data_IF_938925621437
#
_entry.id   IF_938925621437
#
_cell.length_a   1.000
_cell.length_b   1.000
_cell.length_c   1.000
_cell.angle_alpha   90.00
_cell.angle_beta   90.00
_cell.angle_gamma   90.00
#
_symmetry.space_group_name_H-M   'P 1'
#
loop_
_entity.id
_entity.type
_entity.pdbx_description
1 polymer ?
#
# COMPACT_ATOMS: atom_id res chain seq x y z
N UNK A 1 -7.53 -20.83 -19.91
CA UNK A 1 -5.78 -20.24 -20.34
C UNK A 1 -5.78 -18.72 -19.83
N UNK A 2 -5.00 -17.67 -19.14
CA UNK A 2 -5.22 -16.65 -19.05
C UNK A 2 -3.93 -15.91 -19.71
N UNK A 3 -4.03 -14.92 -20.83
CA UNK A 3 -2.76 -14.51 -21.54
C UNK A 3 -2.64 -12.86 -21.37
N UNK A 4 -1.74 -12.59 -20.74
CA UNK A 4 -1.70 -10.63 -20.84
C UNK A 4 -1.11 -10.88 -21.98
N UNK A 5 -1.08 -9.33 -22.98
CA UNK A 5 -0.72 -8.51 -24.29
C UNK A 5 -0.13 -7.65 -23.33
N UNK A 6 1.04 -7.57 -23.76
CA UNK A 6 1.47 -5.93 -23.62
C UNK A 6 2.17 -5.43 -24.86
N UNK A 7 1.65 -4.55 -24.95
CA UNK A 7 1.83 -3.39 -25.94
C UNK A 7 0.93 -2.72 -26.51
N UNK A 8 1.09 -1.58 -27.70
CA UNK A 8 0.42 -0.59 -28.05
C UNK A 8 -0.47 -1.41 -29.23
N UNK A 9 0.00 -2.26 -30.20
CA UNK A 9 -0.80 -2.59 -31.31
C UNK A 9 -1.90 -3.16 -31.18
N UNK A 10 -3.26 -2.64 -31.29
CA UNK A 10 -4.64 -3.08 -30.91
C UNK A 10 -4.84 -4.28 -32.37
N UNK A 11 -4.44 -4.02 -33.29
CA UNK A 11 -4.45 -5.02 -34.53
C UNK A 11 -3.75 -6.48 -34.32
N UNK A 12 -2.84 -6.57 -33.40
CA UNK A 12 -2.19 -7.57 -32.65
C UNK A 12 -2.84 -8.31 -31.70
N UNK A 13 -3.48 -7.23 -31.27
CA UNK A 13 -4.23 -7.52 -29.23
C UNK A 13 -6.00 -8.16 -30.11
N UNK A 14 -6.16 -7.57 -31.09
CA UNK A 14 -7.49 -8.44 -31.64
C UNK A 14 -7.49 -9.68 -32.00
N UNK A 15 -6.44 -9.84 -32.47
CA UNK A 15 -6.15 -10.98 -33.55
C UNK A 15 -6.06 -11.90 -32.69
N UNK A 16 -4.87 -11.41 -31.74
CA UNK A 16 -4.52 -12.78 -30.31
C UNK A 16 -5.89 -12.94 -29.50
N UNK A 17 -6.40 -12.23 -28.95
CA UNK A 17 -8.24 -12.81 -28.63
C UNK A 17 -8.62 -13.15 -29.43
N UNK A 18 -9.04 -13.51 -30.47
CA UNK A 18 -9.56 -14.15 -31.32
C UNK A 18 -9.32 -15.45 -31.71
N UNK A 19 -7.98 -15.88 -31.77
CA UNK A 19 -7.64 -16.93 -31.84
C UNK A 19 -7.20 -17.77 -30.60
N UNK A 20 -6.70 -16.86 -29.44
CA UNK A 20 -6.75 -17.77 -28.15
C UNK A 20 -7.83 -18.18 -27.66
N UNK A 21 -9.29 -17.36 -27.77
CA UNK A 21 -11.14 -17.80 -27.54
C UNK A 21 -11.18 -18.99 -28.65
N UNK A 22 -10.81 -18.85 -29.73
CA UNK A 22 -10.85 -20.38 -30.74
C UNK A 22 -10.29 -21.08 -29.90
N UNK A 23 -8.82 -21.43 -29.76
CA UNK A 23 -8.06 -22.79 -29.11
C UNK A 23 -8.41 -22.76 -28.03
N UNK A 24 -8.44 -22.51 -26.79
CA UNK A 24 -8.82 -22.31 -25.62
C UNK A 24 -10.18 -22.39 -25.28
N UNK A 25 -11.06 -23.26 -25.11
CA UNK A 25 -12.16 -23.09 -23.98
C UNK A 25 -12.03 -22.25 -23.05
N UNK A 26 -12.40 -21.27 -21.89
CA UNK A 26 -12.93 -20.87 -21.51
C UNK A 26 -11.38 -19.49 -21.18
N UNK A 27 -10.87 -19.62 -22.07
CA UNK A 27 -9.80 -18.59 -22.30
C UNK A 27 -10.11 -16.74 -21.89
N UNK A 28 -9.25 -15.97 -21.23
CA UNK A 28 -9.22 -15.08 -20.84
C UNK A 28 -7.82 -14.18 -21.42
N UNK A 29 -7.80 -12.79 -22.14
CA UNK A 29 -7.20 -11.84 -22.67
C UNK A 29 -7.17 -10.77 -22.29
N UNK A 30 -6.01 -10.34 -21.18
CA UNK A 30 -6.19 -9.11 -20.84
C UNK A 30 -4.98 -8.35 -21.92
N UNK A 31 -5.17 -6.94 -22.23
CA UNK A 31 -4.63 -6.55 -22.45
C UNK A 31 -4.31 -4.83 -21.67
N UNK A 32 -2.42 -4.72 -22.23
CA UNK A 32 -2.10 -4.00 -21.43
C UNK A 32 -1.18 -3.25 -21.95
N UNK A 33 -1.74 -1.52 -22.32
CA UNK A 33 -1.05 -0.53 -23.26
C UNK A 33 -0.30 0.56 -21.70
N UNK A 34 1.29 0.38 -22.26
CA UNK A 34 1.88 0.97 -21.24
C UNK A 34 1.76 2.49 -21.57
N UNK A 35 1.82 3.46 -22.80
CA UNK A 35 1.22 4.53 -23.13
C UNK A 35 0.36 5.20 -22.76
N UNK A 36 -0.76 4.21 -22.27
CA UNK A 36 -2.11 4.88 -21.23
C UNK A 36 -2.18 4.93 -20.35
N UNK A 37 -1.62 3.54 -19.12
CA UNK A 37 -1.17 2.92 -18.20
C UNK A 37 -0.35 3.34 -17.18
N UNK A 38 0.71 3.81 -18.16
CA UNK A 38 2.08 4.23 -17.47
C UNK A 38 3.38 3.20 -17.26
N UNK A 39 4.03 3.26 -16.51
CA UNK A 39 5.27 2.22 -16.44
C UNK A 39 5.00 0.85 -15.71
N UNK A 40 5.19 -0.37 -16.95
CA UNK A 40 4.86 -1.78 -16.02
C UNK A 40 5.34 -1.90 -14.91
N UNK A 41 6.13 -1.53 -14.43
CA UNK A 41 6.73 -2.01 -13.21
C UNK A 41 6.23 -1.97 -11.83
N UNK A 42 5.18 -1.45 -11.99
CA UNK A 42 4.08 -0.81 -10.93
C UNK A 42 2.70 -1.71 -10.82
N UNK A 43 2.50 -2.09 -11.91
CA UNK A 43 1.26 -2.78 -12.40
C UNK A 43 0.86 -4.22 -12.66
N UNK A 44 1.91 -4.80 -13.19
CA UNK A 44 1.60 -5.61 -14.17
C UNK A 44 2.65 -6.57 -12.78
N UNK A 45 1.78 -7.81 -12.59
CA UNK A 45 2.08 -9.33 -12.07
C UNK A 45 1.96 -10.08 -12.71
N UNK A 46 2.36 -11.16 -13.38
CA UNK A 46 1.74 -11.93 -14.31
C UNK A 46 1.63 -13.17 -13.24
N UNK A 47 1.39 -12.93 -12.15
CA UNK A 47 1.00 -14.09 -11.09
C UNK A 47 -0.37 -14.28 -11.10
N UNK A 48 -0.56 -15.50 -12.05
CA UNK A 48 -2.23 -15.44 -12.44
C UNK A 48 -2.64 -15.63 -13.63
N UNK A 49 -1.39 -15.42 -14.62
CA UNK A 49 -1.54 -15.27 -16.43
C UNK A 49 -0.42 -16.65 -16.25
N UNK A 50 -0.94 -17.35 -17.23
CA UNK A 50 -0.03 -18.27 -18.00
C UNK A 50 0.84 -18.15 -18.68
N UNK A 51 0.46 -17.59 -19.24
CA UNK A 51 1.67 -16.55 -20.12
C UNK A 51 1.77 -15.28 -20.57
N UNK A 52 3.03 -14.47 -20.91
CA UNK A 52 2.67 -13.32 -21.35
C UNK A 52 3.48 -12.58 -21.94
N UNK A 53 2.53 -11.88 -23.31
CA UNK A 53 3.30 -11.53 -24.43
C UNK A 53 3.71 -10.40 -24.92
N UNK A 54 4.78 -9.68 -24.79
CA UNK A 54 5.52 -8.92 -24.99
C UNK A 54 6.15 -8.62 -26.06
N UNK A 55 5.53 -7.32 -26.52
CA UNK A 55 5.68 -6.60 -27.91
C UNK A 55 7.10 -5.33 -27.60
N UNK A 56 8.02 -5.52 -28.74
CA UNK A 56 9.14 -4.96 -28.77
C UNK A 56 8.47 -3.56 -29.50
N UNK A 57 7.77 -3.38 -29.96
CA UNK A 57 7.30 -2.15 -30.50
C UNK A 57 6.78 -0.84 -29.65
N UNK A 58 7.28 -1.39 -28.24
CA UNK A 58 6.80 -0.56 -27.17
C UNK A 58 7.94 0.54 -27.22
N UNK A 59 7.55 1.48 -27.12
CA UNK A 59 8.30 2.56 -26.39
C UNK A 59 7.87 3.25 -25.81
N UNK A 60 9.12 4.06 -24.51
CA UNK A 60 8.15 5.19 -23.25
C UNK A 60 7.88 6.67 -23.99
N UNK A 61 7.48 7.07 -22.89
CA UNK A 61 6.64 8.61 -24.00
C UNK A 61 7.84 9.31 -24.76
N UNK A 62 9.06 9.21 -23.82
CA UNK A 62 9.74 9.75 -24.89
C UNK A 62 10.51 8.86 -26.43
N UNK A 63 9.66 7.90 -26.59
CA UNK A 63 10.42 7.37 -27.95
C UNK A 63 11.39 5.92 -27.87
N UNK A 64 12.18 6.03 -26.25
CA UNK A 64 12.69 5.27 -26.78
C UNK A 64 12.24 3.35 -26.55
N UNK A 65 13.03 2.84 -26.90
CA UNK A 65 13.06 1.68 -26.93
C UNK A 65 13.02 1.02 -24.97
N UNK A 66 12.30 0.69 -24.32
CA UNK A 66 12.38 -0.34 -23.22
C UNK A 66 12.42 -1.60 -23.15
N UNK A 67 11.89 -2.30 -23.67
CA UNK A 67 11.19 -3.53 -24.00
C UNK A 67 12.57 -4.97 -23.45
N UNK A 68 13.45 -4.90 -23.79
CA UNK A 68 14.80 -5.48 -23.17
C UNK A 68 14.39 -5.26 -21.19
N UNK A 69 14.97 -4.13 -21.27
CA UNK A 69 15.10 -3.49 -19.64
C UNK A 69 13.53 -3.87 -18.90
N UNK A 70 12.62 -4.21 -19.28
CA UNK A 70 11.44 -4.21 -18.78
C UNK A 70 11.22 -5.45 -18.88
N UNK A 71 11.97 -6.67 -19.71
CA UNK A 71 11.96 -7.81 -20.08
C UNK A 71 12.87 -8.50 -18.75
N UNK A 72 13.84 -8.10 -18.74
CA UNK A 72 15.31 -8.36 -17.27
C UNK A 72 14.28 -8.66 -15.95
N UNK A 73 13.30 -6.97 -15.67
CA UNK A 73 12.57 -6.86 -14.76
C UNK A 73 12.12 -7.75 -13.88
N UNK A 74 10.97 -8.07 -15.13
CA UNK A 74 9.94 -8.88 -15.31
C UNK A 74 10.02 -10.55 -15.10
N UNK A 75 11.20 -10.97 -15.44
CA UNK A 75 11.87 -12.36 -15.58
C UNK A 75 12.66 -12.77 -14.14
N UNK A 76 13.47 -12.12 -14.10
CA UNK A 76 14.28 -11.58 -12.17
C UNK A 76 13.29 -11.85 -11.46
N UNK A 77 12.19 -12.13 -11.64
CA UNK A 77 10.67 -12.38 -10.65
C UNK A 77 10.19 -13.29 -10.05
N UNK A 78 10.95 -14.40 -9.51
CA UNK A 78 10.05 -15.56 -8.82
C UNK A 78 8.63 -15.55 -8.97
N UNK A 79 8.35 -16.51 -10.15
CA UNK A 79 6.81 -17.02 -9.89
C UNK A 79 6.36 -16.26 -11.21
N UNK A 80 6.97 -15.50 -12.23
CA UNK A 80 6.33 -15.07 -13.14
C UNK A 80 6.35 -15.63 -14.08
N UNK A 81 4.82 -15.59 -14.99
CA UNK A 81 4.19 -16.43 -15.87
C UNK A 81 5.64 -16.26 -16.78
N UNK A 82 6.16 -16.97 -18.08
CA UNK A 82 6.80 -17.36 -19.14
C UNK A 82 6.39 -16.21 -19.78
N UNK A 83 7.21 -15.83 -20.49
CA UNK A 83 7.27 -14.16 -21.57
C UNK A 83 7.55 -14.86 -22.72
N UNK A 84 6.54 -14.44 -23.28
CA UNK A 84 7.06 -14.80 -25.05
C UNK A 84 7.23 -13.41 -25.74
N UNK A 85 8.37 -13.16 -26.30
CA UNK A 85 9.10 -11.33 -26.63
C UNK A 85 8.66 -11.42 -28.23
N UNK A 86 8.07 -10.50 -28.46
CA UNK A 86 7.59 -9.96 -30.28
C UNK A 86 8.44 -8.99 -30.48
N UNK A 87 9.34 -9.47 -31.28
CA UNK A 87 10.14 -8.69 -32.09
C UNK A 87 9.30 -7.96 -33.03
N UNK A 88 9.89 -6.61 -33.84
CA UNK A 88 9.11 -6.36 -35.14
C UNK A 88 9.29 -6.94 -36.49
N UNK A 89 10.52 -7.22 -36.14
CA UNK A 89 11.27 -7.88 -37.44
C UNK A 89 11.72 -9.49 -36.88
N UNK A 90 12.10 -10.17 -37.64
CA UNK A 90 13.20 -11.31 -37.16
C UNK A 90 14.25 -11.13 -37.09
N UNK A 91 14.92 -9.59 -36.31
CA UNK A 91 16.18 -9.25 -35.99
C UNK A 91 16.92 -10.36 -35.40
N UNK A 92 17.62 -11.48 -34.97
CA UNK A 92 18.45 -12.42 -34.78
C UNK A 92 19.26 -11.40 -33.34
N UNK A 93 19.40 -10.94 -33.53
CA UNK A 93 20.46 -9.65 -32.22
C UNK A 93 19.30 -9.25 -31.17
N UNK A 94 18.11 -9.15 -31.46
CA UNK A 94 17.04 -8.54 -30.82
C UNK A 94 16.67 -9.88 -29.84
N UNK A 95 16.49 -11.26 -30.96
CA UNK A 95 15.63 -11.82 -30.39
C UNK A 95 17.14 -13.02 -29.28
N UNK A 96 17.78 -12.96 -29.72
CA UNK A 96 19.06 -13.12 -29.08
C UNK A 96 19.27 -12.47 -27.54
N UNK A 97 18.73 -11.11 -27.51
CA UNK A 97 19.39 -10.09 -26.23
C UNK A 97 17.79 -10.99 -25.82
N UNK A 98 16.98 -10.98 -25.99
CA UNK A 98 15.61 -11.33 -25.28
C UNK A 98 15.39 -12.49 -24.50
N UNK A 99 15.96 -13.64 -25.26
CA UNK A 99 16.36 -14.74 -25.17
C UNK A 99 17.55 -14.76 -23.63
N UNK A 100 18.58 -14.00 -23.66
CA UNK A 100 18.71 -13.89 -22.76
C UNK A 100 18.60 -13.18 -21.59
N UNK A 101 17.56 -12.24 -21.77
CA UNK A 101 16.85 -11.56 -20.89
C UNK A 101 16.00 -12.49 -20.01
N UNK A 102 15.51 -13.69 -20.71
CA UNK A 102 15.37 -14.40 -19.84
C UNK A 102 13.55 -14.82 -20.35
N UNK A 103 13.09 -14.25 -21.57
CA UNK A 103 12.18 -14.99 -22.60
C UNK A 103 12.36 -16.03 -22.41
N UNK A 104 10.99 -16.98 -22.33
CA UNK A 104 10.85 -18.48 -23.34
C UNK A 104 10.83 -18.51 -24.83
N UNK A 105 10.18 -17.72 -25.21
CA UNK A 105 10.37 -17.31 -26.80
C UNK A 105 10.80 -16.19 -27.56
N UNK A 106 11.18 -15.80 -28.61
CA UNK A 106 11.33 -15.23 -29.16
C UNK A 106 11.15 -14.93 -30.71
N UNK A 107 10.60 -14.11 -31.12
CA UNK A 107 10.00 -14.25 -32.05
C UNK A 107 9.68 -13.00 -33.00
N UNK A 108 9.81 -13.13 -34.20
CA UNK A 108 9.45 -11.62 -35.34
C UNK A 108 7.94 -11.34 -35.57
N UNK A 109 7.55 -10.42 -35.90
CA UNK A 109 5.89 -10.16 -36.19
C UNK A 109 5.70 -10.63 -37.90
N UNK A 110 6.81 -11.53 -38.65
CA UNK A 110 6.58 -11.51 -39.83
C UNK A 110 5.09 -12.28 -40.38
N UNK A 111 4.27 -12.40 -41.91
CA UNK A 111 3.26 -12.62 -41.88
C UNK A 111 3.05 -14.25 -41.30
N UNK A 112 4.42 -15.39 -41.71
CA UNK A 112 4.58 -16.71 -41.49
C UNK A 112 4.22 -17.15 -39.79
N UNK A 113 4.95 -16.15 -39.39
CA UNK A 113 5.10 -16.05 -37.62
C UNK A 113 4.03 -16.31 -36.83
N UNK A 114 3.03 -16.27 -36.91
CA UNK A 114 1.34 -15.94 -36.20
C UNK A 114 1.59 -17.40 -36.12
N UNK A 115 1.56 -18.52 -36.71
CA UNK A 115 1.08 -19.61 -36.20
C UNK A 115 2.10 -20.13 -34.96
N UNK A 116 3.50 -20.08 -35.43
CA UNK A 116 4.52 -19.89 -34.10
C UNK A 116 4.25 -19.23 -32.87
N UNK A 117 3.73 -18.23 -33.27
CA UNK A 117 3.45 -17.24 -32.06
C UNK A 117 2.75 -17.98 -31.04
N UNK A 118 1.12 -18.76 -31.75
CA UNK A 118 0.73 -19.27 -30.72
C UNK A 118 1.10 -20.84 -30.50
N UNK A 119 2.40 -21.42 -31.19
CA UNK A 119 3.01 -22.55 -30.89
C UNK A 119 3.61 -22.14 -29.29
N UNK A 120 4.62 -21.52 -29.62
CA UNK A 120 5.44 -20.57 -28.45
C UNK A 120 4.21 -20.32 -27.13
N UNK A 121 3.06 -19.64 -27.20
CA UNK A 121 1.76 -19.52 -25.89
C UNK A 121 1.86 -20.93 -25.62
N UNK A 122 1.13 -21.78 -26.74
CA UNK A 122 1.05 -23.30 -26.40
C UNK A 122 2.26 -23.78 -25.72
N UNK A 123 3.25 -23.93 -25.77
CA UNK A 123 4.36 -24.09 -24.81
C UNK A 123 5.09 -23.58 -23.97
N UNK A 124 4.19 -22.60 -23.86
CA UNK A 124 4.92 -21.62 -22.53
C UNK A 124 3.56 -21.74 -21.21
N UNK A 125 2.49 -22.23 -21.59
CA UNK A 125 1.46 -22.24 -21.11
C UNK A 125 1.56 -23.89 -20.40
N UNK A 126 2.24 -24.49 -21.38
CA UNK A 126 2.24 -26.14 -20.77
C UNK A 126 3.74 -25.87 -19.82
N UNK A 127 4.81 -25.33 -19.87
CA UNK A 127 5.46 -25.12 -19.09
C UNK A 127 4.91 -24.84 -17.71
N UNK A 128 3.99 -23.82 -17.72
CA UNK A 128 3.33 -23.28 -16.47
C UNK A 128 2.59 -24.07 -16.02
N UNK A 129 2.12 -24.65 -16.62
CA UNK A 129 1.12 -25.78 -16.19
C UNK A 129 1.87 -26.83 -15.29
N UNK A 130 2.74 -27.52 -15.79
CA UNK A 130 3.69 -28.88 -15.49
C UNK A 130 4.35 -28.47 -14.50
N UNK A 131 4.88 -26.47 -14.23
CA UNK A 131 5.82 -26.45 -12.76
C UNK A 131 4.44 -26.41 -11.73
N UNK A 132 3.11 -25.77 -12.12
CA UNK A 132 2.22 -26.04 -11.26
C UNK A 132 1.97 -27.35 -10.71
N UNK A 133 1.74 -28.24 -11.69
CA UNK A 133 1.34 -29.41 -11.33
C UNK A 133 2.18 -30.13 -10.25
N UNK A 134 3.73 -30.07 -10.50
CA UNK A 134 4.91 -30.79 -9.75
C UNK A 134 4.69 -29.74 -8.39
N UNK A 135 4.20 -28.70 -8.27
CA UNK A 135 4.31 -27.95 -7.10
C UNK A 135 3.11 -28.39 -6.13
N UNK A 136 1.65 -28.69 -6.97
CA UNK A 136 0.58 -29.54 -6.39
C UNK A 136 1.02 -31.05 -5.69
N UNK A 137 2.11 -31.50 -6.14
CA UNK A 137 2.80 -32.86 -5.45
C UNK A 137 3.46 -32.79 -4.23
N UNK A 138 4.21 -31.35 -3.89
CA UNK A 138 4.53 -31.24 -2.49
C UNK A 138 3.48 -30.92 -1.81
N UNK A 139 2.26 -31.22 -1.86
CA UNK A 139 1.07 -30.34 -1.11
C UNK A 139 0.68 -30.55 0.41
N UNK A 140 1.29 -31.66 0.88
CA UNK A 140 0.97 -31.99 1.80
C UNK A 140 2.00 -31.34 3.42
N UNK A 141 2.85 -30.43 3.31
CA UNK A 141 3.49 -29.34 3.93
C UNK A 141 2.53 -27.98 3.75
N UNK A 142 1.80 -27.96 2.63
CA UNK A 142 1.42 -26.25 1.98
C UNK A 142 0.69 -25.70 2.85
N UNK A 143 -0.29 -26.28 3.71
CA UNK A 143 -1.51 -25.75 4.26
C UNK A 143 -0.82 -24.77 5.54
N UNK A 144 -0.31 -25.03 6.18
CA UNK A 144 0.26 -23.89 7.47
C UNK A 144 1.30 -22.70 6.48
N UNK A 145 1.29 -22.57 5.08
CA UNK A 145 2.07 -21.35 4.24
C UNK A 145 1.02 -20.47 3.53
N UNK A 146 -0.33 -20.72 3.81
CA UNK A 146 -1.43 -19.54 3.02
C UNK A 146 -1.62 -18.29 4.03
N UNK A 147 -1.67 -17.39 3.36
CA UNK A 147 -2.18 -16.04 3.89
C UNK A 147 -3.38 -16.00 3.71
N UNK A 148 -4.48 -16.26 4.08
CA UNK A 148 -5.58 -16.34 4.27
C UNK A 148 -6.42 -16.67 3.04
N UNK A 149 -5.44 -17.63 3.11
CA UNK A 149 -6.10 -19.08 1.27
C UNK A 149 -5.53 -18.90 0.40
N UNK A 150 -4.53 -17.52 -0.22
CA UNK A 150 -3.75 -16.79 -0.78
C UNK A 150 -2.41 -17.84 -0.79
N UNK A 151 -1.59 -18.52 -1.42
CA UNK A 151 0.33 -18.67 -1.77
C UNK A 151 0.92 -17.51 -2.48
N UNK A 152 1.70 -16.86 -1.34
CA UNK A 152 2.64 -16.12 -1.92
C UNK A 152 3.91 -16.25 -2.04
N UNK A 153 4.31 -16.80 -3.81
CA UNK A 153 5.77 -17.60 -3.88
C UNK A 153 6.67 -16.36 -3.14
N UNK A 154 7.95 -17.16 -2.81
CA UNK A 154 8.82 -16.58 -2.25
C UNK A 154 8.91 -15.93 -0.99
N UNK A 155 7.92 -16.25 -0.34
CA UNK A 155 7.43 -15.54 1.57
C UNK A 155 7.07 -17.01 2.30
N UNK A 156 7.52 -17.05 3.26
CA UNK A 156 6.88 -18.39 3.87
C UNK A 156 6.33 -17.12 5.64
N UNK A 157 4.85 -17.91 5.91
CA UNK A 157 4.37 -17.02 6.56
C UNK A 157 4.75 -17.38 8.08
N UNK A 158 4.87 -16.45 8.87
CA UNK A 158 5.37 -16.95 10.43
C UNK A 158 4.32 -16.50 11.15
N UNK A 159 3.22 -15.87 11.19
CA UNK A 159 2.09 -15.67 11.78
C UNK A 159 1.50 -14.47 11.37
N UNK A 160 -0.09 -14.58 11.85
CA UNK A 160 -0.82 -13.09 11.52
C UNK A 160 -1.10 -12.78 12.60
N UNK A 161 -0.65 -11.25 12.48
CA UNK A 161 -0.71 -9.58 12.79
C UNK A 161 -1.94 -9.36 13.48
N UNK A 162 -3.16 -9.29 12.50
CA UNK A 162 -4.51 -8.17 12.57
C UNK A 162 -5.57 -8.89 11.59
N UNK A 163 -6.23 -9.01 11.66
CA UNK A 163 -7.57 -9.45 11.13
C UNK A 163 -8.54 -8.86 11.11
N UNK A 164 -8.57 -7.58 10.13
CA UNK A 164 -9.48 -6.50 9.66
C UNK A 164 -10.42 -7.21 8.69
N UNK A 165 -11.33 -6.32 8.78
CA UNK A 165 -12.54 -6.28 7.62
C UNK A 165 -12.12 -6.90 6.55
N UNK A 166 -11.07 -5.50 5.79
CA UNK A 166 -11.30 -5.89 4.85
C UNK A 166 -9.97 -6.46 4.02
N UNK A 167 -8.91 -6.77 4.89
CA UNK A 167 -7.63 -7.32 5.22
C UNK A 167 -7.28 -7.73 6.01
N UNK A 168 -6.28 -8.90 5.85
CA UNK A 168 -5.69 -9.85 6.45
C UNK A 168 -4.40 -9.11 6.54
N UNK A 169 -3.30 -9.01 8.23
CA UNK A 169 -1.91 -8.72 7.79
C UNK A 169 -1.25 -9.56 8.96
N UNK A 170 -0.23 -10.34 7.98
CA UNK A 170 0.32 -11.64 8.04
C UNK A 170 2.24 -10.83 8.38
N UNK A 171 2.68 -11.37 9.27
CA UNK A 171 4.51 -11.65 9.19
C UNK A 171 5.08 -12.70 8.32
N UNK A 172 5.85 -12.59 7.71
CA UNK A 172 6.23 -13.45 6.71
C UNK A 172 7.76 -13.17 6.52
N UNK A 173 8.58 -14.30 6.17
CA UNK A 173 9.85 -14.21 5.97
C UNK A 173 10.11 -14.65 4.56
N UNK A 174 10.98 -13.48 3.82
CA UNK A 174 11.42 -13.48 2.59
C UNK A 174 12.18 -14.53 2.24
N UNK A 175 11.97 -15.63 1.28
CA UNK A 175 13.26 -16.87 0.96
C UNK A 175 14.74 -16.22 0.54
N UNK A 176 13.82 -14.86 -0.56
CA UNK A 176 15.39 -14.71 -0.53
C UNK A 176 16.51 -13.75 0.11
N UNK A 177 15.93 -12.81 0.87
CA UNK A 177 16.41 -12.47 1.75
C UNK A 177 16.68 -12.39 3.12
N UNK A 178 16.04 -13.66 4.12
CA UNK A 178 15.50 -14.01 5.06
C UNK A 178 15.36 -13.36 5.98
N UNK A 179 14.48 -11.79 5.35
CA UNK A 179 14.43 -10.41 6.29
C UNK A 179 12.84 -10.79 6.60
N UNK A 180 12.75 -10.06 7.75
CA UNK A 180 11.27 -10.03 7.88
C UNK A 180 10.45 -9.05 7.30
N UNK A 181 8.89 -9.85 7.21
CA UNK A 181 7.91 -8.50 5.66
C UNK A 181 6.84 -8.59 6.44
N UNK A 182 5.88 -7.50 6.35
CA UNK A 182 4.24 -7.45 6.68
C UNK A 182 3.85 -7.97 5.38
N UNK A 183 2.88 -8.58 5.15
CA UNK A 183 1.57 -8.78 3.73
C UNK A 183 0.73 -9.20 4.04
N UNK A 184 -0.16 -7.50 3.57
CA UNK A 184 -1.45 -7.27 3.88
C UNK A 184 -2.22 -8.18 2.28
N UNK A 185 -3.13 -8.69 2.86
CA UNK A 185 -4.00 -9.78 2.04
C UNK A 185 -5.09 -9.40 2.25
N UNK A 186 -5.85 -8.85 0.85
CA UNK A 186 -7.11 -8.36 0.83
C UNK A 186 -8.71 -9.97 1.01
N UNK A 187 -9.29 -9.63 1.71
CA UNK A 187 -10.47 -10.73 2.54
C UNK A 187 -12.01 -10.32 1.19
N UNK A 188 -12.79 -11.33 1.20
CA UNK A 188 -14.10 -11.01 0.80
C UNK A 188 -14.11 -10.81 -0.02
N UNK A 189 -13.02 -11.40 -1.14
CA UNK A 189 -12.94 -11.32 -2.04
C UNK A 189 -14.08 -12.55 -3.03
N UNK A 190 -15.10 -12.07 -3.58
CA UNK A 190 -15.94 -13.38 -4.09
C UNK A 190 -16.25 -13.35 -5.44
N UNK A 191 -16.12 -11.97 -5.85
CA UNK A 191 -15.80 -11.64 -7.36
C UNK A 191 -14.52 -11.38 -8.12
N UNK A 192 -14.65 -11.02 -9.44
CA UNK A 192 -13.83 -10.31 -10.00
C UNK A 192 -13.63 -8.85 -9.96
N UNK A 193 -14.95 -8.76 -9.33
CA UNK A 193 -15.17 -7.14 -9.52
C UNK A 193 -14.82 -6.86 -8.09
N UNK A 194 -14.48 -7.66 -6.89
CA UNK A 194 -14.35 -7.48 -6.07
C UNK A 194 -13.07 -7.02 -5.43
N UNK A 195 -12.15 -8.54 -6.31
CA UNK A 195 -10.66 -8.46 -6.71
C UNK A 195 -10.20 -7.57 -7.25
N UNK A 196 -11.07 -6.52 -8.17
CA UNK A 196 -10.10 -5.57 -8.71
C UNK A 196 -10.37 -4.07 -7.93
N UNK A 197 -11.40 -3.92 -7.16
CA UNK A 197 -11.80 -3.00 -5.81
C UNK A 197 -10.07 -3.05 -4.83
N UNK A 198 -10.26 -4.75 -4.57
CA UNK A 198 -9.46 -4.59 -3.73
C UNK A 198 -8.08 -4.44 -3.95
N UNK A 199 -7.88 -4.53 -5.16
CA UNK A 199 -6.22 -4.88 -5.93
C UNK A 199 -6.11 -2.88 -6.16
N UNK A 200 -7.10 -2.22 -6.76
CA UNK A 200 -6.98 -0.72 -6.77
C UNK A 200 -6.85 0.09 -5.33
N UNK A 201 -7.52 -0.55 -4.49
CA UNK A 201 -7.68 0.31 -2.91
C UNK A 201 -5.34 -0.14 -2.52
N UNK A 202 -5.17 -1.38 -2.77
CA UNK A 202 -3.86 -0.99 -2.34
C UNK A 202 -2.88 -0.81 -3.10
N UNK A 203 -3.02 -0.63 -4.52
CA UNK A 203 -2.30 0.24 -5.82
C UNK A 203 -2.28 1.68 -5.32
N UNK A 204 -3.78 2.55 -5.08
CA UNK A 204 -3.74 4.02 -4.36
C UNK A 204 -2.91 3.67 -3.34
N UNK A 205 -2.67 3.05 -2.17
CA UNK A 205 -2.12 3.14 -0.58
C UNK A 205 -0.30 3.13 -1.56
N UNK A 206 -0.16 2.09 -2.40
CA UNK A 206 1.36 1.73 -2.94
C UNK A 206 1.25 3.32 -3.71
N UNK A 207 0.86 4.00 -4.29
CA UNK A 207 1.06 5.10 -5.09
C UNK A 207 1.41 6.17 -4.06
N UNK A 208 0.72 6.38 -3.37
CA UNK A 208 0.89 7.29 -2.33
C UNK A 208 2.01 7.12 -1.28
N UNK A 209 2.69 5.89 -0.79
CA UNK A 209 3.47 5.80 -0.51
C UNK A 209 4.79 6.12 -1.15
N UNK A 210 4.87 5.71 -2.36
CA UNK A 210 5.79 5.72 -3.07
C UNK A 210 6.58 7.62 -3.28
N UNK A 211 5.44 8.23 -3.51
CA UNK A 211 5.49 9.75 -3.33
C UNK A 211 6.09 10.61 -2.63
N UNK A 212 6.61 9.33 -1.02
CA UNK A 212 6.86 10.23 0.28
C UNK A 212 7.72 9.72 0.28
N UNK A 213 8.60 10.52 0.97
CA UNK A 213 10.42 10.04 1.68
C UNK A 213 10.02 8.42 2.87
N UNK A 214 10.06 7.48 2.10
CA UNK A 214 10.57 6.21 2.87
C UNK A 214 10.84 6.75 4.25
N UNK A 215 11.67 7.58 4.83
CA UNK A 215 11.62 7.92 6.34
C UNK A 215 10.68 8.26 6.99
N UNK A 216 9.46 8.44 6.53
CA UNK A 216 8.62 8.86 7.02
C UNK A 216 6.67 8.27 7.15
N UNK A 217 6.71 6.92 5.87
CA UNK A 217 6.14 6.14 5.45
C UNK A 217 6.65 4.88 5.30
N UNK A 218 5.57 4.19 5.17
CA UNK A 218 6.09 2.62 5.34
C UNK A 218 6.30 2.50 3.79
N UNK A 219 7.60 1.33 3.68
CA UNK A 219 8.29 0.89 2.54
C UNK A 219 7.56 0.00 2.03
N UNK A 220 6.91 -0.07 0.96
CA UNK A 220 5.99 -0.93 -0.32
C UNK A 220 7.31 -1.99 -0.86
N UNK A 221 7.70 -3.11 -0.95
CA UNK A 221 8.66 -3.84 -1.72
C UNK A 221 7.67 -4.66 -3.04
N UNK A 222 6.08 -4.70 -2.46
CA UNK A 222 5.66 -4.96 -3.48
C UNK A 222 4.20 -5.04 -3.53
N UNK A 223 3.11 -5.79 -5.01
CA UNK A 223 2.22 -5.56 -4.49
C UNK A 223 1.38 -6.48 -5.99
N UNK A 224 0.22 -7.42 -5.66
CA UNK A 224 0.36 -7.75 -6.76
C UNK A 224 -1.47 -8.63 -6.39
N UNK A 225 -1.55 -10.14 -7.00
CA UNK A 225 -2.78 -10.39 -6.83
C UNK A 225 -1.78 -12.40 -7.35
N UNK A 226 -2.52 -13.22 -6.17
CA UNK A 226 -2.02 -14.88 -6.01
C UNK A 226 -3.96 -15.45 -5.46
N UNK A 227 -3.65 -16.12 -6.46
CA UNK A 227 -4.62 -17.47 -6.11
C UNK A 227 -5.70 -16.52 -5.79
N UNK A 228 -6.56 -15.55 -6.63
CA UNK A 228 -7.60 -14.50 -6.37
C UNK A 228 -7.48 -13.60 -5.53
N UNK A 229 -6.60 -13.41 -4.53
CA UNK A 229 -5.95 -12.37 -3.62
C UNK A 229 -5.58 -11.66 -4.23
N UNK A 230 -5.99 -9.98 -3.57
CA UNK A 230 -5.11 -8.90 -4.09
C UNK A 230 -4.08 -8.75 -2.57
N UNK A 231 -2.88 -8.66 -2.70
CA UNK A 231 -1.69 -8.60 -1.49
C UNK A 231 -0.72 -7.39 -2.11
N UNK A 232 0.10 -6.86 -0.82
CA UNK A 232 0.87 -6.22 -0.70
C UNK A 232 1.78 -6.23 0.58
N UNK A 233 3.23 -6.41 -0.29
CA UNK A 233 4.56 -6.59 1.06
C UNK A 233 5.06 -5.29 1.30
N UNK A 234 5.44 -4.93 2.09
CA UNK A 234 5.65 -3.88 3.00
C UNK A 234 6.51 -4.10 4.46
N UNK A 235 7.39 -3.08 4.42
CA UNK A 235 8.44 -3.20 5.90
C UNK A 235 7.46 -3.49 6.92
N UNK A 236 8.00 -4.49 7.97
CA UNK A 236 7.95 -5.30 9.19
C UNK A 236 8.55 -4.43 10.18
N UNK A 237 7.57 -3.53 11.41
CA UNK A 237 7.89 -3.06 12.12
C UNK A 237 8.02 -3.61 13.44
N UNK A 238 9.01 -4.33 14.17
CA UNK A 238 9.04 -4.92 14.73
C UNK A 238 9.02 -4.36 16.39
N UNK A 239 9.15 -3.14 16.25
CA UNK A 239 8.79 -2.48 17.63
C UNK A 239 7.58 -2.05 17.57
N UNK A 240 6.63 -2.71 16.50
CA UNK A 240 5.10 -2.84 16.79
C UNK A 240 4.54 -0.90 16.39
N UNK A 241 3.49 -0.49 16.80
CA UNK A 241 3.12 0.41 16.86
C UNK A 241 3.03 1.52 18.02
N UNK A 242 2.32 2.73 17.81
CA UNK A 242 2.46 3.75 18.55
C UNK A 242 1.10 3.55 20.22
N UNK A 243 -0.03 2.61 19.51
CA UNK A 243 -0.90 2.13 20.54
C UNK A 243 -0.17 0.88 21.32
N UNK A 244 0.24 0.38 20.90
CA UNK A 244 1.30 -0.89 21.63
C UNK A 244 2.36 -0.11 22.65
N UNK A 245 3.23 1.00 22.19
CA UNK A 245 3.90 1.86 23.34
C UNK A 245 3.16 2.45 23.72
N UNK A 246 2.28 2.90 24.28
CA UNK A 246 1.25 3.57 25.11
C UNK A 246 0.65 3.05 26.09
N UNK A 247 0.54 1.80 25.69
CA UNK A 247 0.62 0.55 27.23
C UNK A 247 1.06 1.24 28.03
N UNK A 248 1.90 1.77 28.21
CA UNK A 248 2.99 2.09 29.62
C UNK A 248 2.82 3.43 29.35
N UNK A 249 3.25 4.25 30.55
CA UNK A 249 3.45 5.42 30.51
C UNK A 249 4.34 6.10 29.54
N UNK A 250 4.52 7.22 29.27
CA UNK A 250 5.73 8.09 28.24
C UNK A 250 6.24 8.88 29.06
N UNK A 251 7.27 9.00 28.94
CA UNK A 251 8.12 10.07 29.68
C UNK A 251 7.88 11.70 28.57
N UNK A 252 7.44 12.52 29.26
CA UNK A 252 7.01 14.01 28.65
C UNK A 252 7.61 14.15 27.17
N UNK A 253 9.91 13.90 27.36
CA UNK A 253 10.50 14.30 26.44
C UNK A 253 10.06 13.01 25.17
N UNK A 254 10.27 11.56 25.28
CA UNK A 254 9.72 10.87 24.70
C UNK A 254 8.26 10.91 23.74
N UNK A 255 7.22 11.86 24.46
CA UNK A 255 5.76 12.11 23.71
C UNK A 255 6.66 13.20 22.67
N UNK A 256 7.01 14.39 23.09
CA UNK A 256 7.32 15.68 22.33
C UNK A 256 8.06 14.68 21.08
N UNK A 257 8.97 14.36 21.08
CA UNK A 257 10.02 13.57 20.43
C UNK A 257 8.69 12.84 19.05
N UNK A 258 8.21 11.92 19.89
CA UNK A 258 7.22 11.05 18.93
C UNK A 258 6.15 12.14 17.95
N UNK A 259 5.81 12.66 19.19
CA UNK A 259 4.89 14.16 18.14
C UNK A 259 5.17 14.86 16.95
N UNK A 260 6.31 15.48 17.62
CA UNK A 260 7.54 16.19 16.54
C UNK A 260 7.89 15.11 15.08
N UNK A 261 8.25 13.64 15.32
CA UNK A 261 8.09 12.94 14.00
C UNK A 261 6.96 12.74 13.56
N UNK A 262 5.88 12.20 14.06
CA UNK A 262 4.01 12.29 13.40
C UNK A 262 4.05 13.65 12.98
N UNK A 263 4.18 14.77 13.04
CA UNK A 263 4.31 16.03 12.37
C UNK A 263 5.15 16.23 10.89
N UNK A 264 6.82 16.07 11.13
CA UNK A 264 7.46 15.85 10.35
C UNK A 264 7.16 14.79 8.90
N UNK A 265 6.37 13.84 9.36
CA UNK A 265 6.11 12.64 8.77
C UNK A 265 3.92 13.08 7.82
N UNK A 266 3.66 13.95 8.38
CA UNK A 266 2.60 14.66 7.90
C UNK A 266 2.97 15.47 7.09
N UNK A 267 3.94 16.82 7.68
CA UNK A 267 4.35 16.98 6.73
C UNK A 267 4.87 17.11 4.89
N UNK A 268 5.50 15.97 5.06
CA UNK A 268 5.93 14.77 4.01
C UNK A 268 5.19 14.77 3.07
N UNK A 269 3.57 13.99 3.97
CA UNK A 269 2.86 13.81 2.96
C UNK A 269 1.80 14.66 2.37
N UNK A 270 1.37 15.84 3.61
CA UNK A 270 0.92 17.11 2.27
C UNK A 270 1.30 17.45 1.35
N UNK A 271 2.62 17.46 1.76
CA UNK A 271 3.65 18.51 0.50
C UNK A 271 3.23 17.73 -1.12
N UNK A 272 3.31 16.68 -0.92
CA UNK A 272 2.60 15.45 -2.00
C UNK A 272 1.27 15.89 -2.50
N UNK A 273 0.15 16.78 -1.66
CA UNK A 273 -0.67 17.23 -1.96
C UNK A 273 -2.06 16.25 -1.26
N UNK A 274 -1.68 15.72 -0.23
CA UNK A 274 -2.26 13.95 0.25
C UNK A 274 -2.87 14.67 1.39
N UNK A 275 -4.17 14.28 1.81
CA UNK A 275 -4.16 14.01 3.58
C UNK A 275 -4.45 13.06 3.65
N UNK A 276 -3.69 12.57 5.08
CA UNK A 276 -3.95 11.15 5.57
C UNK A 276 -5.40 10.37 6.45
N UNK A 277 -6.13 11.96 6.89
CA UNK A 277 -7.40 11.27 7.08
C UNK A 277 -7.80 10.20 7.96
N UNK A 278 -6.91 9.48 8.58
CA UNK A 278 -6.87 8.37 9.18
C UNK A 278 -5.61 8.42 10.78
N UNK A 279 -5.44 9.86 10.98
CA UNK A 279 -3.86 9.44 11.92
C UNK A 279 -4.53 9.19 13.59
N UNK A 280 -3.95 7.95 13.77
CA UNK A 280 -4.60 7.27 14.98
C UNK A 280 -3.04 6.47 15.31
N UNK A 281 -2.73 5.74 16.60
CA UNK A 281 -1.58 5.34 17.71
C UNK A 281 -1.87 4.50 16.55
N UNK A 282 -2.24 3.35 16.06
CA UNK A 282 -2.35 1.76 14.82
C UNK A 282 -1.75 2.26 13.95
N UNK A 283 -1.87 3.26 13.43
CA UNK A 283 -1.21 4.22 12.18
C UNK A 283 -0.11 4.19 12.34
N UNK A 284 1.09 4.33 13.30
CA UNK A 284 2.28 5.22 13.54
C UNK A 284 2.95 4.29 13.84
N UNK A 285 3.83 3.57 13.32
CA UNK A 285 4.55 2.55 13.49
C UNK A 285 5.75 2.98 13.61
N UNK A 286 6.50 1.85 14.57
CA UNK A 286 7.85 2.39 15.50
C UNK A 286 9.05 2.39 14.65
N UNK A 287 10.01 2.53 14.58
CA UNK A 287 11.56 2.04 14.01
C UNK A 287 12.57 1.84 15.23
N UNK A 288 13.29 0.87 15.14
CA UNK A 288 14.10 0.42 16.13
C UNK A 288 15.35 1.84 16.26
N UNK A 289 15.58 2.59 15.23
CA UNK A 289 16.76 3.74 15.45
C UNK A 289 15.83 5.03 16.42
N UNK A 290 14.41 4.99 16.53
CA UNK A 290 13.97 6.05 16.39
C UNK A 290 13.18 6.80 15.57
N UNK A 291 11.92 7.48 15.59
CA UNK A 291 11.54 8.20 14.19
C UNK A 291 9.91 7.01 14.44
N UNK A 292 9.32 7.82 13.43
CA UNK A 292 8.09 6.96 12.89
C UNK A 292 7.94 6.73 11.49
N UNK A 293 6.87 5.86 10.92
CA UNK A 293 6.55 5.48 9.62
C UNK A 293 4.90 6.00 9.91
N UNK A 294 4.34 6.63 9.21
CA UNK A 294 3.02 7.01 8.51
C UNK A 294 2.49 5.14 7.74
N UNK A 295 1.30 4.89 8.32
CA UNK A 295 0.65 3.81 7.26
C UNK A 295 -0.37 3.90 7.39
N UNK A 296 -1.64 3.65 6.03
CA UNK A 296 -2.39 3.19 5.89
C UNK A 296 -3.42 4.12 5.83
N UNK A 297 -2.93 5.04 4.60
CA UNK A 297 -3.59 6.73 4.02
C UNK A 297 -4.82 6.32 4.22
N UNK A 298 -6.03 6.93 4.02
CA UNK A 298 -7.33 7.05 4.36
C UNK A 298 -7.58 7.18 3.52
N UNK A 299 -7.42 6.94 1.80
CA UNK A 299 -7.66 6.60 0.81
C UNK A 299 -9.17 6.24 0.28
N UNK A 300 -9.56 5.02 1.59
CA UNK A 300 -10.91 4.86 1.25
C UNK A 300 -11.83 5.04 1.99
N UNK A 301 -11.53 6.03 2.36
CA UNK A 301 -12.56 7.42 3.36
C UNK A 301 -13.27 8.54 1.88
N UNK A 302 -13.08 8.34 1.04
CA UNK A 302 -13.55 9.44 0.13
C UNK A 302 -14.86 8.67 -0.35
N UNK A 303 -14.56 7.46 -0.74
CA UNK A 303 -15.46 6.39 -1.06
C UNK A 303 -16.95 6.07 0.13
N UNK A 304 -16.40 6.50 1.27
CA UNK A 304 -16.68 5.76 2.45
C UNK A 304 -17.55 7.20 3.18
N UNK A 305 -17.13 8.03 3.32
CA UNK A 305 -17.64 9.19 3.84
C UNK A 305 -19.59 9.55 3.95
N UNK A 306 -19.77 9.09 2.02
CA UNK A 306 -21.11 8.45 1.69
C UNK A 306 -21.57 7.12 2.23
N UNK A 307 -20.81 6.48 2.89
CA UNK A 307 -21.40 4.49 3.27
C UNK A 307 -21.07 4.51 4.61
N UNK A 308 -20.36 5.35 5.49
CA UNK A 308 -19.66 5.01 6.63
C UNK A 308 -20.99 5.60 8.35
N UNK A 309 -22.07 6.35 7.30
CA UNK A 309 -23.56 6.16 7.94
C UNK A 309 -24.06 5.22 7.19
N UNK A 310 -23.86 4.24 7.40
CA UNK A 310 -25.23 3.13 7.00
C UNK A 310 -26.13 3.54 7.14
N UNK A 311 -27.59 3.04 6.38
CA UNK A 311 -29.18 3.31 6.36
C UNK A 311 -29.04 2.51 8.03
N UNK A 312 -28.76 2.08 8.75
CA UNK A 312 -28.70 1.68 10.19
C UNK A 312 -28.26 1.99 11.32
N UNK A 313 -27.24 3.78 10.63
CA UNK A 313 -27.05 4.68 11.72
C UNK A 313 -25.52 3.95 12.35
N UNK A 314 -24.97 3.44 12.25
CA UNK A 314 -23.72 2.84 12.58
C UNK A 314 -22.70 3.23 12.10
N UNK A 315 -21.75 4.26 13.07
CA UNK A 315 -20.39 4.36 12.46
C UNK A 315 -19.32 3.05 12.72
N UNK A 316 -18.59 3.30 11.63
CA UNK A 316 -17.62 2.22 11.05
C UNK A 316 -16.79 2.42 11.95
N UNK A 317 -16.43 2.17 13.12
CA UNK A 317 -15.08 2.39 13.96
C UNK A 317 -15.15 3.65 14.82
N UNK A 318 -14.23 3.42 16.02
CA UNK A 318 -14.42 4.34 17.19
C UNK A 318 -13.65 6.09 16.75
N UNK A 319 -14.56 7.02 16.78
CA UNK A 319 -14.43 8.71 16.66
C UNK A 319 -13.10 9.50 16.97
N UNK A 320 -12.58 8.29 17.86
CA UNK A 320 -11.76 9.22 19.21
C UNK A 320 -10.54 10.35 18.66
N UNK A 321 -10.12 9.83 17.12
CA UNK A 321 -8.91 10.51 16.68
C UNK A 321 -9.95 11.42 15.51
N UNK A 322 -10.57 11.29 15.20
CA UNK A 322 -11.75 12.62 14.44
C UNK A 322 -11.38 13.84 15.00
N UNK A 323 -11.66 15.00 13.61
CA UNK A 323 -11.35 16.11 13.90
C UNK A 323 -12.93 16.51 13.89
N UNK A 324 -13.11 18.28 14.42
CA UNK A 324 -14.62 18.19 14.16
C UNK A 324 -15.45 18.36 12.98
N UNK A 325 -14.67 18.82 11.92
CA UNK A 325 -14.75 19.01 10.57
C UNK A 325 -15.17 17.66 9.73
N UNK A 326 -14.34 16.25 10.16
CA UNK A 326 -14.63 15.11 9.90
C UNK A 326 -15.72 14.55 10.53
N UNK A 327 -15.93 14.58 11.97
CA UNK A 327 -17.21 14.22 12.17
C UNK A 327 -18.65 14.75 11.90
N UNK A 328 -18.68 16.02 11.17
CA UNK A 328 -19.36 16.71 11.11
C UNK A 328 -19.71 16.62 9.19
N UNK A 329 -18.85 15.95 8.60
CA UNK A 329 -18.98 16.15 6.87
C UNK A 329 -18.62 17.27 6.60
N UNK A 330 -17.58 18.50 7.53
CA UNK A 330 -17.37 19.52 6.58
C UNK A 330 -16.36 19.57 5.76
N UNK A 331 -16.03 20.41 4.46
CA UNK A 331 -14.54 20.24 4.27
C UNK A 331 -13.30 19.99 5.11
N UNK A 332 -12.21 19.13 4.55
CA UNK A 332 -11.18 18.92 5.26
C UNK A 332 -9.73 19.34 4.23
N UNK A 333 -9.05 20.30 5.96
CA UNK A 333 -7.85 20.22 4.94
C UNK A 333 -6.70 19.44 6.03
N UNK A 334 -5.30 20.52 5.82
CA UNK A 334 -3.96 19.50 6.22
C UNK A 334 -4.33 19.51 8.15
N UNK A 335 -5.14 20.65 8.13
CA UNK A 335 -4.98 20.59 9.87
C UNK A 335 -6.28 19.79 10.41
N UNK A 336 -6.65 19.33 9.72
CA UNK A 336 -7.82 17.93 10.53
C UNK A 336 -6.79 16.88 10.61
N UNK A 337 -5.67 16.50 10.38
CA UNK A 337 -4.47 15.75 10.48
C UNK A 337 -3.97 16.11 11.63
N UNK A 338 -3.57 17.53 11.62
CA UNK A 338 -3.18 18.20 13.10
C UNK A 338 -4.20 18.08 14.11
N UNK A 339 -4.96 18.05 14.13
CA UNK A 339 -6.27 17.85 15.18
C UNK A 339 -5.73 16.40 15.81
N UNK A 340 -6.04 15.45 14.68
CA UNK A 340 -5.28 13.67 15.01
C UNK A 340 -4.55 13.81 16.04
N UNK A 341 -3.45 14.51 15.41
CA UNK A 341 -2.09 14.28 16.81
C UNK A 341 -2.38 15.02 17.46
N UNK A 342 -2.80 16.29 17.97
CA UNK A 342 -3.59 16.91 18.64
C UNK A 342 -3.94 15.77 19.94
N UNK A 343 -5.00 14.92 19.56
CA UNK A 343 -5.81 13.98 20.71
C UNK A 343 -4.52 13.20 20.91
N UNK A 344 -3.77 12.23 19.86
CA UNK A 344 -2.82 11.75 20.21
C UNK A 344 -1.53 11.80 21.03
N UNK A 345 -0.98 13.38 20.86
CA UNK A 345 -0.26 14.24 21.99
C UNK A 345 -0.77 13.93 23.30
N UNK A 346 -2.31 14.54 23.39
CA UNK A 346 -2.75 14.60 24.79
C UNK A 346 -3.03 13.21 25.53
N UNK A 347 -3.13 12.12 24.83
CA UNK A 347 -3.17 10.50 25.18
C UNK A 347 -1.85 10.08 25.77
N UNK A 348 -0.73 10.60 24.97
CA UNK A 348 0.60 9.77 25.11
C UNK A 348 0.90 10.75 26.37
N UNK A 349 0.60 12.31 26.71
CA UNK A 349 1.11 12.80 28.01
C UNK A 349 0.07 12.63 29.55
N UNK A 350 -1.37 12.08 29.04
CA UNK A 350 -1.94 11.87 29.91
C UNK A 350 -2.74 10.42 29.91
N UNK A 351 -1.95 9.47 29.63
CA UNK A 351 -2.47 7.96 29.21
C UNK A 351 -4.11 7.82 29.05
N UNK A 352 -4.84 8.84 28.63
CA UNK A 352 -5.99 9.00 28.31
C UNK A 352 -6.75 10.22 27.45
N UNK A 353 -7.82 9.47 26.57
CA UNK A 353 -8.26 10.62 25.90
C UNK A 353 -8.99 11.36 25.80
N UNK A 354 -8.40 13.16 25.52
CA UNK A 354 -9.60 13.98 26.46
C UNK A 354 -11.24 13.67 25.81
N UNK A 355 -11.57 13.01 25.03
CA UNK A 355 -13.45 12.99 24.75
C UNK A 355 -13.46 11.60 24.97
N UNK A 356 -14.29 10.98 25.72
CA UNK A 356 -14.82 9.67 25.86
C UNK A 356 -16.42 9.09 26.20
N UNK A 357 -17.20 8.72 25.81
CA UNK A 357 -18.22 8.51 25.73
C UNK A 357 -18.33 6.77 25.37
N UNK A 358 -19.72 6.17 25.55
CA UNK A 358 -20.26 5.00 25.29
C UNK A 358 -20.45 5.11 23.88
N UNK A 359 -21.20 6.36 23.65
CA UNK A 359 -22.08 6.57 22.01
C UNK A 359 -21.01 7.34 21.00
N UNK A 360 -20.90 6.85 20.14
CA UNK A 360 -19.75 7.38 18.95
C UNK A 360 -20.51 8.51 19.08
N UNK A 361 -21.59 8.84 18.28
CA UNK A 361 -21.88 10.31 18.08
C UNK A 361 -21.74 11.23 19.06
N UNK A 362 -21.84 11.37 20.65
CA UNK A 362 -21.52 11.70 21.62
C UNK A 362 -20.44 11.84 21.76
N UNK A 363 -19.40 11.52 21.40
CA UNK A 363 -17.77 11.29 21.02
C UNK A 363 -17.99 12.20 20.05
N UNK A 364 -18.28 12.37 18.63
CA UNK A 364 -18.34 13.29 17.83
C UNK A 364 -18.67 14.52 18.33
N UNK A 365 -19.82 14.32 18.93
CA UNK A 365 -20.15 15.92 19.54
C UNK A 365 -18.86 16.44 20.66
N UNK A 366 -18.48 15.65 21.57
CA UNK A 366 -17.31 16.42 22.35
C UNK A 366 -16.56 17.01 21.39
N UNK A 367 -15.78 16.47 20.92
CA UNK A 367 -14.81 16.94 19.77
C UNK A 367 -15.08 18.26 19.31
N UNK A 368 -16.83 18.82 19.15
CA UNK A 368 -17.32 20.31 18.48
C UNK A 368 -17.14 20.85 19.54
N UNK A 369 -17.89 20.60 20.39
CA UNK A 369 -18.76 21.56 21.78
C UNK A 369 -17.77 21.45 23.06
N UNK A 370 -17.47 19.98 23.51
CA UNK A 370 -16.42 20.36 24.37
C UNK A 370 -15.26 20.77 24.85
N UNK A 371 -14.64 21.68 26.35
CA UNK A 371 -13.99 21.84 26.58
C UNK A 371 -12.72 20.77 26.58
N UNK A 372 -11.90 21.39 25.66
CA UNK A 372 -10.17 20.75 25.96
C UNK A 372 -9.81 20.70 27.33
N UNK A 373 -9.82 19.58 28.31
CA UNK A 373 -9.19 19.30 29.25
C UNK A 373 -7.96 19.89 29.94
N UNK A 374 -7.78 19.91 30.60
CA UNK A 374 -6.58 20.80 31.25
C UNK A 374 -5.66 19.34 31.35
N UNK A 375 -4.13 19.79 31.18
CA UNK A 375 -3.01 18.73 31.33
C UNK A 375 -2.90 18.60 32.82
N UNK A 376 -2.26 17.34 33.45
CA UNK A 376 -1.61 17.74 34.87
C UNK A 376 -0.90 18.15 35.33
N UNK A 377 -0.89 18.98 36.56
CA UNK A 377 0.33 20.18 37.31
C UNK A 377 1.40 20.46 35.94
N UNK A 378 2.33 19.11 36.44
CA UNK A 378 3.41 19.30 36.01
C UNK A 378 3.65 19.26 34.99
N UNK A 379 2.92 19.12 33.59
CA UNK A 379 2.65 19.67 32.61
C UNK A 379 1.91 20.54 32.06
N UNK A 380 1.54 21.52 32.74
CA UNK A 380 1.18 22.51 32.59
C UNK A 380 1.84 23.53 31.68
N UNK A 381 2.92 23.73 31.47
CA UNK A 381 3.43 24.25 30.45
C UNK A 381 2.99 23.62 29.02
N UNK A 382 2.79 22.22 28.48
CA UNK A 382 2.30 22.21 27.49
C UNK A 382 0.53 22.45 27.24
N UNK A 383 0.15 23.55 27.60
CA UNK A 383 -1.39 22.93 27.51
C UNK A 383 -1.49 24.20 26.25
N UNK A 384 -0.40 25.04 26.19
CA UNK A 384 -0.94 25.76 25.20
C UNK A 384 -0.92 24.92 23.62
N UNK A 385 0.33 24.75 23.82
CA UNK A 385 0.84 23.48 22.61
C UNK A 385 -0.42 22.70 22.13
N UNK A 386 -0.98 22.06 23.33
CA UNK A 386 -2.08 20.94 23.15
C UNK A 386 -3.76 22.19 22.85
N UNK A 387 -3.40 23.15 23.16
CA UNK A 387 -4.73 23.71 23.06
C UNK A 387 -4.75 24.39 21.47
N UNK A 388 -3.51 24.73 21.27
CA UNK A 388 -3.58 25.19 19.43
C UNK A 388 -4.05 23.70 18.54
N UNK A 389 -3.20 22.43 19.08
CA UNK A 389 -3.48 22.20 18.03
C UNK A 389 -4.75 21.19 18.45
N UNK A 390 -5.50 21.21 19.49
CA UNK A 390 -7.26 20.72 19.91
C UNK A 390 -8.01 21.78 19.21
N UNK A 391 -7.50 22.86 18.76
CA UNK A 391 -8.38 23.73 18.69
C UNK A 391 -9.71 23.14 17.84
N UNK A 392 -10.47 24.21 18.38
CA UNK A 392 -12.41 23.32 17.39
C UNK A 392 -12.25 24.28 16.02
N UNK A 393 -11.82 25.42 15.63
CA UNK A 393 -12.23 25.60 14.48
C UNK A 393 -10.33 25.47 13.45
N UNK A 394 -10.42 24.85 12.32
CA UNK A 394 -9.33 25.15 11.95
C UNK A 394 -8.24 25.98 11.60
N UNK A 395 -9.22 27.54 11.96
CA UNK A 395 -8.44 28.44 11.73
C UNK A 395 -7.78 28.59 12.89
N UNK A 396 -8.07 27.78 13.65
CA UNK A 396 -6.92 28.94 15.42
C UNK A 396 -6.06 27.47 15.48
N UNK A 397 -5.66 26.93 14.51
CA UNK A 397 -4.95 25.65 14.55
C UNK A 397 -3.28 26.05 13.76
N UNK A 398 -2.43 25.14 13.32
CA UNK A 398 -1.32 25.29 13.15
C UNK A 398 -1.77 25.33 11.69
N UNK A 399 -0.95 26.67 10.70
CA UNK A 399 -1.38 26.03 9.24
C UNK A 399 -0.97 25.12 8.54
N UNK A 400 0.51 24.40 8.92
CA UNK A 400 0.73 23.41 8.18
C UNK A 400 1.75 21.87 9.68
N UNK A 401 2.04 21.26 9.00
CA UNK A 401 2.55 20.05 9.92
C UNK A 401 3.61 20.48 10.14
N UNK A 402 4.72 21.67 9.26
CA UNK A 402 5.82 21.87 9.75
C UNK A 402 5.75 22.93 10.94
N UNK A 403 4.40 23.83 10.99
CA UNK A 403 4.83 24.92 11.77
C UNK A 403 4.90 24.50 13.43
N UNK A 404 3.89 22.78 13.12
CA UNK A 404 3.45 22.04 14.44
C UNK A 404 4.96 21.57 14.77
N UNK A 405 5.40 20.87 13.89
CA UNK A 405 6.86 19.94 14.16
C UNK A 405 8.13 20.98 14.50
N UNK A 406 7.94 22.17 14.15
CA UNK A 406 8.56 23.29 14.64
C UNK A 406 8.13 24.26 16.41
N UNK A 407 7.29 23.88 16.37
CA UNK A 407 6.67 24.64 18.15
C UNK A 407 6.33 23.35 18.61
N UNK A 408 6.78 21.77 18.55
CA UNK A 408 7.03 20.72 19.29
C UNK A 408 8.25 20.79 19.47
N UNK A 409 9.20 20.95 18.61
CA UNK A 409 10.74 20.82 18.76
C UNK A 409 10.74 22.01 19.56
N UNK A 410 10.42 23.34 19.87
CA UNK A 410 10.90 24.21 20.58
C UNK A 410 10.69 24.50 22.13
N UNK A 411 9.54 23.45 22.42
CA UNK A 411 9.43 23.13 23.30
C UNK A 411 10.25 21.99 23.85
N UNK A 412 10.76 20.51 23.18
CA UNK A 412 11.19 19.68 23.61
C UNK A 412 12.87 20.15 23.58
N UNK A 413 13.20 21.35 22.91
CA UNK A 413 14.34 22.23 23.49
C UNK A 413 14.53 22.53 24.71
N UNK A 414 13.57 23.26 24.83
CA UNK A 414 13.26 24.12 26.27
C UNK A 414 13.11 23.16 27.62
N UNK A 415 12.43 22.05 27.76
CA UNK A 415 12.48 20.78 28.47
C UNK A 415 13.86 20.32 28.67
N UNK A 416 14.51 20.06 27.44
CA UNK A 416 15.81 19.34 27.50
C UNK A 416 17.07 20.69 27.94
N UNK A 417 16.74 21.62 27.96
CA UNK A 417 18.17 22.81 28.36
C UNK A 417 17.61 22.55 29.92
N UNK A 418 16.05 22.45 30.52
CA UNK A 418 16.11 22.47 31.50
C UNK A 418 16.58 21.01 32.64
N UNK A 419 16.43 20.16 32.22
CA UNK A 419 16.77 18.69 32.53
C UNK A 419 18.50 18.73 32.66
N UNK A 420 19.42 19.66 32.00
CA UNK A 420 20.68 19.50 31.81
C UNK A 420 21.04 20.23 32.69
N UNK A 421 20.65 21.76 33.08
CA UNK A 421 20.80 22.76 34.03
C UNK A 421 20.15 22.26 35.79
N UNK A 422 19.54 21.10 35.45
CA UNK A 422 19.00 20.71 37.01
C UNK A 422 20.21 19.62 37.88
#
# INVERSE_FOLDING_TARGET
MRLMVIGDDSVLHARLRTSVEVRWLESEVIEFNPIVRGSLAVDIRAQGFDVVVLDHAWCDREGEPRSIDELTRLTVRAGFAPVVFLAEHSDSALCEAALNAGACAALGRDEDSYEWLLAAIAGAAALQAGARAQRHHSGQFAQEQRFSGARIPGYRRIRTLATGHFAELHVAESDARGELVAIKVARDVTSDSDLDHAFRRLLQEHDMAQRVDPAYVVKVFDLGISDEHAYMIMEYFDAGDLRRRMRAPLRIVDALQMAQSIALGLAAVHATGVLHRDVKPANVMLRRGGGVALIDFGLAKDAALEADITDAGQIIGTPHYMSPEQGHGEPIDVRSDLYSLGIILFEMLTGRKPFMAENPMAIIYMHRKSPIPPLPENQAALQPLVQKLLAKSPADRFESAQQAALAIGAVLAELRARELAA
#
